data_IF_501635145966
#
_entry.id   IF_501635145966
#
_cell.length_a   1.000
_cell.length_b   1.000
_cell.length_c   1.000
_cell.angle_alpha   90.00
_cell.angle_beta   90.00
_cell.angle_gamma   90.00
#
_symmetry.space_group_name_H-M   'P 1'
#
loop_
_entity.id
_entity.type
_entity.pdbx_description
1 polymer ?
#
# COMPACT_ATOMS: atom_id res chain seq x y z
N UNK A 1 -11.76 -6.18 -2.36
CA UNK A 1 -11.61 -7.24 -1.35
C UNK A 1 -11.49 -8.59 -2.37
N UNK A 2 -11.15 -8.80 -3.12
CA UNK A 2 -10.73 -9.87 -3.82
C UNK A 2 -9.79 -11.04 -3.22
N UNK A 3 -8.59 -10.55 -2.58
CA UNK A 3 -7.82 -11.54 -1.96
C UNK A 3 -8.21 -11.64 -0.27
N UNK A 4 -9.25 -12.90 -0.97
CA UNK A 4 -9.40 -13.35 0.83
C UNK A 4 -8.72 -14.61 1.24
N UNK A 5 -9.71 -15.42 2.10
CA UNK A 5 -9.37 -16.94 2.29
C UNK A 5 -9.99 -17.55 1.22
N UNK A 6 -11.36 -17.54 0.71
CA UNK A 6 -11.45 -18.17 -0.17
C UNK A 6 -11.27 -17.93 -1.48
N UNK A 7 -10.56 -17.14 -1.92
CA UNK A 7 -9.23 -16.73 -2.83
C UNK A 7 -8.32 -17.52 -2.98
N UNK A 8 -7.68 -17.68 -1.73
CA UNK A 8 -6.38 -18.30 -1.21
C UNK A 8 -6.69 -19.96 -1.57
N UNK A 9 -8.10 -20.84 -1.13
CA UNK A 9 -8.45 -22.00 -1.12
C UNK A 9 -8.25 -21.68 -3.01
N UNK A 10 -9.22 -21.41 -3.61
CA UNK A 10 -9.73 -21.69 -4.93
C UNK A 10 -8.19 -21.22 -5.75
N UNK A 11 -7.10 -20.61 -5.22
CA UNK A 11 -5.64 -21.13 -6.04
C UNK A 11 -4.33 -21.88 -5.55
N UNK A 12 -4.94 -22.31 -4.52
CA UNK A 12 -4.13 -23.72 -4.23
C UNK A 12 -4.38 -24.86 -4.62
N UNK A 13 -5.25 -25.10 -5.57
CA UNK A 13 -5.91 -26.46 -5.84
C UNK A 13 -5.98 -27.59 -5.04
N UNK A 14 -5.51 -28.62 -5.29
CA UNK A 14 -5.51 -29.75 -4.28
C UNK A 14 -3.82 -30.16 -3.69
N UNK A 15 -3.47 -29.03 -3.74
CA UNK A 15 -1.58 -29.37 -3.28
C UNK A 15 -2.00 -28.88 -2.00
N UNK A 16 -1.73 -29.95 -1.37
CA UNK A 16 -0.88 -30.00 0.26
C UNK A 16 0.11 -29.33 0.53
N UNK A 17 0.02 -27.92 -0.22
CA UNK A 17 1.47 -27.00 0.02
C UNK A 17 2.31 -26.81 1.97
N UNK A 18 2.97 -26.71 2.36
CA UNK A 18 3.81 -26.38 3.66
C UNK A 18 3.50 -24.61 4.08
N UNK A 19 2.31 -24.42 5.01
CA UNK A 19 2.16 -23.40 5.07
C UNK A 19 2.68 -21.78 5.43
N UNK A 20 4.22 -22.39 5.50
CA UNK A 20 5.27 -21.46 5.52
C UNK A 20 4.99 -20.94 4.14
N UNK A 21 5.55 -21.69 3.14
CA UNK A 21 6.19 -21.67 1.27
C UNK A 21 4.38 -21.27 1.61
N UNK A 22 3.31 -21.07 2.14
CA UNK A 22 2.22 -20.24 1.36
C UNK A 22 2.26 -19.03 1.66
N UNK A 23 2.68 -18.86 2.99
CA UNK A 23 2.76 -17.61 3.38
C UNK A 23 4.12 -17.01 3.03
N UNK A 24 5.05 -17.61 2.53
CA UNK A 24 6.53 -16.64 1.71
C UNK A 24 6.03 -16.39 -0.06
N UNK A 25 4.98 -17.20 -0.20
CA UNK A 25 4.60 -16.74 -1.58
C UNK A 25 3.59 -15.30 -1.53
N UNK A 26 2.93 -15.56 -0.88
CA UNK A 26 1.97 -14.27 -0.54
C UNK A 26 3.21 -12.72 -0.01
N UNK A 27 3.58 -13.33 0.63
CA UNK A 27 4.74 -12.03 1.25
C UNK A 27 5.34 -11.43 0.02
N UNK A 28 5.47 -12.66 -0.89
CA UNK A 28 6.51 -12.45 -2.12
C UNK A 28 5.14 -11.47 -3.14
N UNK A 29 4.47 -12.09 -3.43
CA UNK A 29 2.89 -11.66 -4.53
C UNK A 29 3.14 -10.21 -3.82
N UNK A 30 3.15 -9.61 -2.26
CA UNK A 30 2.27 -8.59 -1.73
C UNK A 30 3.93 -7.55 -1.86
N UNK A 31 5.15 -7.91 -1.79
CA UNK A 31 6.12 -6.90 -1.87
C UNK A 31 6.30 -6.80 -3.36
N UNK A 32 6.40 -7.55 -4.39
CA UNK A 32 6.52 -7.59 -6.04
C UNK A 32 5.02 -6.64 -6.53
N UNK A 33 4.17 -6.96 -5.81
CA UNK A 33 3.10 -5.52 -6.48
C UNK A 33 3.08 -4.36 -5.77
N UNK A 34 3.76 -3.90 -4.70
CA UNK A 34 4.12 -3.00 -3.89
C UNK A 34 5.27 -2.34 -4.79
N UNK A 35 6.40 -2.98 -5.40
CA UNK A 35 7.45 -2.31 -6.04
C UNK A 35 7.24 -2.44 -7.44
N UNK A 36 6.62 -2.75 -8.21
CA UNK A 36 6.08 -3.08 -9.30
C UNK A 36 4.99 -1.49 -9.51
N UNK A 37 4.31 -1.33 -8.67
CA UNK A 37 3.76 -0.35 -8.69
C UNK A 37 4.45 0.77 -8.60
N UNK A 38 5.58 0.74 -7.74
CA UNK A 38 6.22 2.01 -7.48
C UNK A 38 7.09 3.02 -8.47
N UNK A 39 7.38 1.74 -8.96
CA UNK A 39 8.98 1.40 -10.15
C UNK A 39 7.85 1.58 -11.88
N UNK A 40 6.58 1.95 -11.90
CA UNK A 40 6.15 2.43 -13.21
C UNK A 40 5.50 3.82 -13.00
N UNK A 41 5.87 4.13 -12.00
CA UNK A 41 5.60 5.67 -11.43
C UNK A 41 6.35 6.47 -12.85
N UNK A 42 5.81 7.41 -13.45
CA UNK A 42 6.53 8.54 -14.68
C UNK A 42 7.66 9.09 -13.99
N UNK A 43 7.92 9.26 -12.50
CA UNK A 43 9.07 9.78 -11.94
C UNK A 43 9.53 8.90 -10.72
N UNK A 44 11.14 9.12 -10.50
CA UNK A 44 11.90 8.29 -9.57
C UNK A 44 11.09 8.72 -8.37
N UNK A 45 11.53 7.29 -7.82
CA UNK A 45 10.33 7.89 -6.47
C UNK A 45 12.32 7.77 -5.33
N UNK A 46 12.37 8.32 -4.54
CA UNK A 46 13.11 8.79 -3.41
C UNK A 46 12.85 7.59 -2.09
N UNK A 47 12.11 7.69 -1.92
CA UNK A 47 11.41 7.49 -0.29
C UNK A 47 9.92 6.81 -0.66
N UNK A 48 9.69 5.59 0.22
CA UNK A 48 8.82 4.74 0.12
C UNK A 48 7.97 4.80 1.88
N UNK A 49 7.12 4.81 1.96
CA UNK A 49 6.38 5.03 3.67
C UNK A 49 5.41 3.97 3.87
N UNK A 50 5.99 2.96 4.43
CA UNK A 50 4.83 1.58 4.83
C UNK A 50 3.83 2.35 6.08
N UNK A 51 2.46 1.92 5.78
CA UNK A 51 1.53 2.48 6.61
C UNK A 51 0.37 1.02 6.61
N UNK A 52 -0.06 1.18 8.26
CA UNK A 52 -0.56 -0.15 8.64
C UNK A 52 -0.09 -1.18 8.86
N UNK A 53 -0.80 -2.65 9.27
CA UNK A 53 -0.03 -3.43 9.69
C UNK A 53 0.88 -4.47 9.09
N UNK A 54 1.51 -3.52 8.07
CA UNK A 54 2.28 -3.98 7.13
C UNK A 54 4.13 -3.49 7.46
N UNK A 55 3.69 -1.89 8.14
CA UNK A 55 4.91 -1.84 8.59
C UNK A 55 5.84 -2.54 9.65
N UNK A 56 4.61 -3.45 10.63
CA UNK A 56 5.24 -4.06 11.25
C UNK A 56 5.73 -5.00 10.95
N UNK A 57 5.47 -5.71 10.31
CA UNK A 57 5.94 -7.06 9.16
C UNK A 57 7.36 -6.81 9.10
N UNK A 58 8.28 -7.53 10.01
CA UNK A 58 9.88 -7.31 9.92
C UNK A 58 10.20 -8.37 8.22
N UNK A 59 9.56 -8.84 7.76
CA UNK A 59 9.51 -9.71 6.66
C UNK A 59 9.37 -9.00 5.69
N UNK A 60 8.34 -8.39 5.59
CA UNK A 60 8.19 -7.45 4.93
C UNK A 60 9.15 -6.18 4.10
N UNK A 61 9.46 -5.65 5.27
CA UNK A 61 10.15 -4.64 5.19
C UNK A 61 11.60 -4.87 4.91
N UNK A 62 12.12 -6.12 4.81
CA UNK A 62 13.03 -6.46 4.74
C UNK A 62 13.09 -6.88 3.34
N UNK A 63 12.05 -7.72 2.74
CA UNK A 63 11.90 -7.73 1.19
C UNK A 63 11.70 -6.67 0.93
N UNK A 64 10.48 -5.98 1.09
CA UNK A 64 10.64 -4.59 0.41
C UNK A 64 12.29 -3.39 -0.08
N UNK A 65 13.18 -3.52 1.22
CA UNK A 65 14.27 -3.44 0.82
C UNK A 65 15.34 -3.87 0.09
N UNK A 66 15.30 -5.68 0.38
CA UNK A 66 15.44 -6.30 -0.87
C UNK A 66 15.34 -5.81 -2.38
N UNK A 67 14.28 -5.39 -2.54
CA UNK A 67 13.66 -5.57 -4.23
C UNK A 67 14.29 -3.83 -4.50
N UNK A 68 14.06 -3.06 -3.67
CA UNK A 68 14.29 -2.15 -3.97
C UNK A 68 15.95 -1.71 -4.36
N UNK A 69 17.19 -2.41 -3.15
CA UNK A 69 18.36 -2.52 -3.93
C UNK A 69 18.13 -3.01 -5.49
N UNK A 70 17.26 -4.27 -5.66
CA UNK A 70 17.56 -4.81 -6.64
C UNK A 70 17.23 -4.02 -7.80
N UNK A 71 16.58 -3.08 -7.77
CA UNK A 71 16.13 -2.04 -9.11
C UNK A 71 16.74 -1.23 -9.15
N UNK A 72 18.19 -1.10 -8.80
CA UNK A 72 18.90 -0.47 -9.43
C UNK A 72 20.38 -1.26 -10.48
N UNK A 73 20.14 -2.36 -10.25
CA UNK A 73 20.78 -3.08 -10.94
C UNK A 73 20.31 -3.56 -12.56
N UNK A 74 19.01 -2.44 -12.24
CA UNK A 74 18.35 -2.91 -13.87
C UNK A 74 18.57 -1.13 -14.18
N UNK A 75 18.50 -0.30 -13.34
CA UNK A 75 18.92 0.87 -13.49
C UNK A 75 19.77 1.55 -13.33
N UNK A 76 21.24 1.11 -13.83
CA UNK A 76 22.43 1.93 -13.45
C UNK A 76 22.57 3.39 -13.18
N UNK A 77 22.91 3.81 -11.76
CA UNK A 77 23.19 5.51 -11.59
C UNK A 77 21.59 6.12 -11.13
N UNK A 78 20.72 5.23 -10.95
CA UNK A 78 19.56 5.72 -9.44
C UNK A 78 20.12 5.04 -8.28
N UNK A 79 19.29 5.79 -7.68
CA UNK A 79 19.47 5.39 -5.88
C UNK A 79 18.08 4.76 -5.84
N UNK A 80 18.57 3.68 -4.99
CA UNK A 80 17.54 2.94 -4.61
C UNK A 80 16.08 3.66 -3.55
N UNK A 81 15.14 3.29 -3.33
CA UNK A 81 14.28 4.15 -2.90
C UNK A 81 14.39 3.38 -1.26
N UNK A 82 14.51 4.82 -0.58
CA UNK A 82 14.17 4.21 0.78
C UNK A 82 13.18 3.60 1.69
N UNK A 83 13.22 2.59 2.03
CA UNK A 83 11.63 1.72 2.81
C UNK A 83 11.94 2.38 4.09
N UNK A 84 10.66 2.83 4.45
CA UNK A 84 10.60 3.45 5.48
C UNK A 84 9.03 3.22 6.12
N UNK A 85 8.64 3.57 7.64
CA UNK A 85 7.89 3.82 8.30
C UNK A 85 6.65 5.17 7.78
N UNK A 86 6.05 5.51 8.35
CA UNK A 86 5.04 6.73 8.36
C UNK A 86 5.53 7.53 9.89
N UNK A 87 5.78 6.54 10.92
CA UNK A 87 6.40 7.24 12.13
C UNK A 87 7.16 8.25 12.09
N UNK A 88 8.43 8.03 10.80
CA UNK A 88 9.37 8.58 10.46
C UNK A 88 9.02 10.14 10.12
N UNK A 89 7.78 10.37 9.12
CA UNK A 89 7.04 11.37 8.99
C UNK A 89 5.70 12.06 10.53
N UNK A 90 6.07 11.52 11.54
CA UNK A 90 5.59 11.91 13.05
C UNK A 90 3.83 11.69 12.79
N UNK A 91 3.72 10.44 11.98
CA UNK A 91 2.45 9.36 12.30
C UNK A 91 2.39 7.89 11.97
N UNK A 92 1.88 7.63 13.39
CA UNK A 92 2.35 6.20 13.28
C UNK A 92 1.38 5.42 12.67
N UNK A 93 2.40 4.13 11.45
CA UNK A 93 1.32 3.53 10.84
C UNK A 93 0.02 2.87 10.94
N UNK A 94 -0.12 3.08 12.36
CA UNK A 94 -1.45 2.41 12.75
C UNK A 94 -2.61 3.75 12.49
N UNK A 95 -1.87 4.96 12.76
CA UNK A 95 -3.13 6.02 13.20
C UNK A 95 -3.44 6.27 11.44
N UNK A 96 -2.22 6.55 10.11
CA UNK A 96 -2.78 6.87 8.99
C UNK A 96 -3.90 6.61 8.45
N UNK A 97 -4.75 5.55 8.67
CA UNK A 97 -5.94 5.56 8.11
C UNK A 97 -6.92 5.93 8.93
N UNK A 98 -6.95 6.43 10.01
CA UNK A 98 -7.81 7.04 11.16
C UNK A 98 -7.47 8.41 10.56
N UNK A 99 -6.50 9.14 10.63
CA UNK A 99 -6.26 10.34 10.16
C UNK A 99 -6.89 10.77 9.02
N UNK A 100 -6.75 9.78 8.24
CA UNK A 100 -7.55 10.23 6.60
C UNK A 100 -9.15 10.14 6.75
N UNK A 101 -9.63 9.09 7.09
CA UNK A 101 -11.03 9.72 7.65
C UNK A 101 -11.56 10.27 8.25
N UNK A 102 -11.21 11.07 9.19
CA UNK A 102 -10.75 12.47 9.80
C UNK A 102 -10.49 13.25 9.35
N UNK A 103 -9.85 13.30 8.21
CA UNK A 103 -9.70 14.05 7.16
C UNK A 103 -10.89 14.38 6.46
N UNK A 104 -11.34 13.12 5.55
CA UNK A 104 -12.93 12.76 4.89
C UNK A 104 -14.01 13.39 5.55
N UNK A 105 -13.90 13.24 6.36
CA UNK A 105 -15.17 13.64 7.45
C UNK A 105 -14.61 15.21 7.56
N UNK A 106 -13.95 15.79 7.90
CA UNK A 106 -13.57 17.60 7.63
C UNK A 106 -14.19 17.96 6.47
N UNK A 107 -13.59 17.12 5.44
CA UNK A 107 -14.32 17.71 3.85
C UNK A 107 -15.28 18.05 3.58
N UNK A 108 -16.19 16.55 4.21
CA UNK A 108 -17.41 16.67 4.25
C UNK A 108 -18.69 17.47 5.15
N UNK A 109 -17.68 17.83 6.23
CA UNK A 109 -18.45 19.29 6.47
C UNK A 109 -18.12 20.50 5.99
N UNK A 110 -17.03 20.46 5.95
CA UNK A 110 -17.07 21.75 5.06
C UNK A 110 -17.29 21.67 3.36
N UNK A 111 -18.03 21.08 3.32
CA UNK A 111 -18.68 21.02 1.72
C UNK A 111 -17.38 20.76 0.40
N UNK A 112 -16.82 20.29 0.85
CA UNK A 112 -15.27 20.40 0.12
C UNK A 112 -15.13 18.73 -0.56
N UNK A 113 -14.50 18.46 -1.61
CA UNK A 113 -14.10 17.15 -2.60
C UNK A 113 -13.32 16.43 -1.66
N UNK A 114 -13.18 14.85 -1.66
CA UNK A 114 -12.42 14.28 -0.85
C UNK A 114 -11.93 12.85 -2.32
N UNK A 115 -11.98 13.34 -3.21
CA UNK A 115 -11.24 11.99 -3.84
C UNK A 115 -10.28 13.05 -4.77
N UNK A 116 -9.48 12.46 -5.62
CA UNK A 116 -8.74 12.74 -6.17
C UNK A 116 -8.52 11.68 -7.72
N UNK A 117 -9.15 12.58 -9.05
CA UNK A 117 -9.51 11.73 -10.21
C UNK A 117 -8.23 10.50 -10.40
N UNK A 118 -6.96 11.48 -10.55
CA UNK A 118 -6.06 10.79 -10.90
C UNK A 118 -5.79 9.22 -10.30
N UNK A 119 -6.32 9.40 -8.84
CA UNK A 119 -5.78 8.06 -7.98
C UNK A 119 -7.19 7.33 -8.30
N UNK A 120 -8.02 7.97 -8.31
CA UNK A 120 -9.41 7.05 -8.32
C UNK A 120 -9.71 6.55 -9.71
N UNK A 121 -9.77 7.15 -10.56
CA UNK A 121 -10.47 6.65 -12.10
C UNK A 121 -11.97 7.43 -11.99
N UNK A 122 -11.96 8.71 -11.30
CA UNK A 122 -13.64 9.36 -11.05
C UNK A 122 -13.48 10.13 -12.28
N UNK A 123 -14.81 10.65 -12.55
CA UNK A 123 -14.49 11.52 -13.36
C UNK A 123 -15.41 12.77 -13.38
N UNK A 124 -15.03 12.87 -11.65
CA UNK A 124 -15.03 14.27 -11.12
C UNK A 124 -14.73 14.33 -9.89
N UNK A 125 -14.29 15.46 -9.10
CA UNK A 125 -14.41 15.57 -7.85
C UNK A 125 -15.76 15.88 -6.94
N UNK A 126 -15.84 14.98 -6.12
CA UNK A 126 -17.27 15.12 -5.15
C UNK A 126 -16.82 14.62 -3.87
N UNK A 127 -17.71 15.44 -3.06
CA UNK A 127 -17.63 15.34 -2.06
C UNK A 127 -18.12 13.96 -1.24
N UNK A 128 -17.42 13.37 -0.57
CA UNK A 128 -17.15 11.73 0.24
C UNK A 128 -17.94 11.68 1.18
N UNK A 129 -18.99 10.64 1.64
CA UNK A 129 -19.60 10.45 2.48
C UNK A 129 -20.68 11.55 2.82
N UNK A 130 -22.05 11.39 3.80
CA UNK A 130 -23.33 11.67 4.02
C UNK A 130 -23.40 12.17 5.15
N UNK A 131 -23.84 13.27 5.69
CA UNK A 131 -24.61 13.97 6.61
C UNK A 131 -25.82 13.30 7.34
N UNK A 132 -25.98 12.61 8.47
CA UNK A 132 -27.61 11.86 8.61
C UNK A 132 -27.68 13.33 10.12
N UNK A 133 -28.85 14.15 9.81
CA UNK A 133 -29.18 14.63 10.86
C UNK A 133 -30.27 13.80 11.77
N UNK A 134 -29.60 14.27 13.15
CA UNK A 134 -30.76 13.63 14.11
C UNK A 134 -31.74 14.38 14.08
#
# INVERSE_FOLDING_TARGET
>A
EDFNLSWLQSNLEQDELPPEDIQATLLELSSQSIMNAVLTLPKPVNQIYICGGGAHNPALMERLNKLALASTIENPGEQPPEIKNTGELGIAAEWVEAAAFAWLAKQTIEGKTGNMLQATGADREVILGAIYPA
#
